data_IF_777747935447
#
_entry.id   IF_777747935447
#
_cell.length_a   1.000
_cell.length_b   1.000
_cell.length_c   1.000
_cell.angle_alpha   90.00
_cell.angle_beta   90.00
_cell.angle_gamma   90.00
#
_symmetry.space_group_name_H-M   'P 1'
#
loop_
_entity.id
_entity.type
_entity.pdbx_description
1 polymer ?
#
# COMPACT_ATOMS: atom_id res chain seq x y z
N UNK A 1 18.42 6.09 -9.83
CA UNK A 1 18.73 4.50 -9.21
C UNK A 1 19.56 3.97 -10.72
N UNK A 2 19.81 2.66 -10.03
CA UNK A 2 20.64 2.21 -11.38
C UNK A 2 19.27 1.53 -12.61
N UNK A 3 19.78 1.08 -13.98
CA UNK A 3 18.74 0.68 -14.91
C UNK A 3 17.95 -0.32 -14.31
N UNK A 4 18.95 -1.55 -13.89
CA UNK A 4 18.33 -2.54 -13.33
C UNK A 4 17.56 -2.66 -12.10
N UNK A 5 17.68 -1.54 -11.25
CA UNK A 5 16.87 -1.51 -9.79
C UNK A 5 15.53 -0.33 -10.59
N UNK A 6 15.50 0.41 -11.45
CA UNK A 6 14.41 0.88 -12.38
C UNK A 6 13.29 0.20 -12.85
N UNK A 7 14.18 -1.15 -13.65
CA UNK A 7 13.44 -2.14 -14.10
C UNK A 7 12.62 -3.47 -13.23
N UNK A 8 13.56 -3.23 -11.70
CA UNK A 8 12.93 -3.82 -10.69
C UNK A 8 11.20 -3.61 -10.02
N UNK A 9 11.48 -1.97 -9.70
CA UNK A 9 10.87 -1.00 -9.22
C UNK A 9 9.10 -1.29 -10.56
N UNK A 10 9.87 -1.09 -11.72
CA UNK A 10 8.54 -1.01 -12.67
C UNK A 10 7.73 -2.45 -12.82
N UNK A 11 8.64 -3.39 -12.91
CA UNK A 11 8.24 -4.75 -12.42
C UNK A 11 7.27 -5.10 -11.47
N UNK A 12 7.64 -4.73 -10.38
CA UNK A 12 6.89 -5.00 -8.90
C UNK A 12 5.84 -3.80 -9.17
N UNK A 13 5.51 -2.91 -10.15
CA UNK A 13 4.43 -1.86 -9.81
C UNK A 13 3.60 -2.70 -11.23
N UNK A 14 4.01 -3.42 -12.05
CA UNK A 14 3.04 -4.11 -12.73
C UNK A 14 2.78 -5.44 -12.56
N UNK A 15 3.35 -5.89 -11.55
CA UNK A 15 2.78 -7.39 -11.13
C UNK A 15 1.63 -7.04 -10.08
N UNK A 16 1.78 -5.90 -9.45
CA UNK A 16 0.48 -5.10 -8.12
C UNK A 16 -0.10 -4.96 -8.82
N UNK A 17 -0.22 -4.40 -10.01
CA UNK A 17 -1.48 -3.66 -11.48
C UNK A 17 -1.99 -5.01 -11.82
N UNK A 18 -1.10 -6.02 -12.52
CA UNK A 18 -1.76 -7.21 -13.18
C UNK A 18 -2.70 -7.93 -11.88
N UNK A 19 -2.02 -7.88 -10.40
CA UNK A 19 -2.63 -8.97 -9.53
C UNK A 19 -4.26 -8.69 -9.63
N UNK A 20 -4.80 -7.55 -9.83
CA UNK A 20 -6.34 -7.88 -9.72
C UNK A 20 -6.55 -8.56 -10.73
N UNK A 21 -6.26 -8.70 -11.88
CA UNK A 21 -7.04 -9.92 -13.14
C UNK A 21 -7.18 -11.54 -11.62
N UNK A 22 -5.95 -11.92 -11.35
CA UNK A 22 -5.66 -13.18 -10.56
C UNK A 22 -6.98 -12.78 -9.07
N UNK A 23 -6.89 -11.63 -8.61
CA UNK A 23 -7.70 -11.71 -7.58
C UNK A 23 -9.32 -12.02 -8.23
N UNK A 24 -9.35 -11.09 -9.56
CA UNK A 24 -11.26 -11.27 -10.00
C UNK A 24 -11.12 -13.02 -10.24
N UNK A 25 -10.46 -13.55 -10.96
CA UNK A 25 -10.09 -15.34 -11.07
C UNK A 25 -10.37 -16.26 -10.36
N UNK A 26 -9.83 -15.91 -8.71
CA UNK A 26 -10.06 -16.55 -7.55
C UNK A 26 -11.34 -16.37 -7.21
N UNK A 27 -11.82 -15.03 -7.31
CA UNK A 27 -13.20 -14.76 -6.93
C UNK A 27 -14.33 -15.68 -7.43
N UNK A 28 -14.13 -16.47 -8.87
CA UNK A 28 -14.94 -17.01 -9.41
C UNK A 28 -15.09 -18.72 -8.30
N UNK A 29 -13.95 -19.08 -7.20
CA UNK A 29 -13.55 -20.05 -6.72
C UNK A 29 -13.89 -20.09 -5.23
N UNK A 30 -13.45 -19.09 -4.67
CA UNK A 30 -13.64 -18.64 -3.24
C UNK A 30 -14.52 -17.23 -3.11
N UNK A 31 -15.17 -17.54 -2.21
CA UNK A 31 -15.40 -16.47 -0.82
C UNK A 31 -14.91 -15.53 -0.91
N UNK A 32 -14.75 -14.05 -1.14
CA UNK A 32 -14.16 -12.79 -0.70
C UNK A 32 -13.29 -13.28 0.58
N UNK A 33 -14.18 -13.42 1.75
CA UNK A 33 -13.49 -13.11 2.96
C UNK A 33 -12.54 -14.26 3.48
N UNK A 34 -13.04 -15.35 2.90
CA UNK A 34 -12.11 -17.02 2.85
C UNK A 34 -11.00 -16.91 1.98
N UNK A 35 -11.22 -16.24 0.49
CA UNK A 35 -9.71 -16.03 -0.35
C UNK A 35 -9.07 -14.96 0.40
N UNK A 36 -9.16 -14.17 1.06
CA UNK A 36 -8.21 -12.87 2.03
C UNK A 36 -7.55 -13.83 2.97
N UNK A 37 -8.74 -14.31 3.86
CA UNK A 37 -7.87 -15.59 4.98
C UNK A 37 -6.66 -16.38 4.23
N UNK A 38 -6.98 -16.99 3.41
CA UNK A 38 -6.23 -18.50 2.73
C UNK A 38 -4.70 -17.66 2.34
N UNK A 39 -5.19 -16.38 1.52
CA UNK A 39 -3.89 -15.65 0.62
C UNK A 39 -2.91 -15.21 1.79
N UNK A 40 -3.75 -14.60 2.72
CA UNK A 40 -2.47 -14.04 4.09
C UNK A 40 -2.04 -15.49 4.62
N UNK A 41 -2.54 -16.79 5.21
CA UNK A 41 -2.12 -18.04 5.86
C UNK A 41 -0.66 -17.98 4.60
N UNK A 42 -0.91 -18.27 3.22
CA UNK A 42 -0.64 -18.60 2.15
C UNK A 42 0.49 -17.85 2.11
N UNK A 43 1.42 -16.92 2.23
CA UNK A 43 1.89 -15.98 2.38
C UNK A 43 2.76 -15.97 4.00
N UNK A 44 1.88 -16.25 4.99
CA UNK A 44 2.84 -16.15 6.24
C UNK A 44 3.32 -17.43 6.25
N UNK A 45 2.53 -18.56 6.27
CA UNK A 45 3.10 -19.55 6.47
C UNK A 45 4.12 -20.56 6.45
N UNK A 46 5.01 -20.34 5.42
CA UNK A 46 6.24 -21.03 4.93
C UNK A 46 7.22 -19.62 4.92
N UNK A 47 6.66 -18.37 4.98
CA UNK A 47 7.58 -17.17 5.16
C UNK A 47 8.28 -16.71 6.49
N UNK A 48 7.39 -17.21 7.85
CA UNK A 48 7.55 -16.79 9.20
C UNK A 48 8.60 -17.90 9.91
N UNK A 49 8.59 -19.02 9.25
CA UNK A 49 9.72 -20.17 9.52
C UNK A 49 11.46 -19.97 8.94
N UNK A 50 11.31 -18.96 7.85
CA UNK A 50 12.30 -18.30 7.22
C UNK A 50 13.02 -16.63 8.00
N UNK A 51 12.00 -15.89 8.52
CA UNK A 51 11.94 -14.85 8.67
C UNK A 51 11.97 -14.85 10.06
N UNK A 52 12.80 -14.05 10.70
CA UNK A 52 13.33 -13.86 12.30
C UNK A 52 12.03 -12.85 12.55
N UNK A 53 11.11 -12.91 13.21
CA UNK A 53 10.46 -11.81 14.08
C UNK A 53 11.25 -10.90 14.15
N UNK A 54 10.76 -9.53 13.99
CA UNK A 54 11.21 -8.16 14.11
C UNK A 54 11.21 -7.55 15.46
N UNK A 55 11.81 -6.71 16.35
CA UNK A 55 11.85 -6.68 17.49
C UNK A 55 10.66 -5.37 17.51
N UNK A 56 9.59 -5.64 17.91
CA UNK A 56 8.53 -4.80 17.77
C UNK A 56 7.60 -5.22 18.53
N UNK A 57 7.00 -4.56 19.26
CA UNK A 57 5.74 -5.13 20.26
C UNK A 57 4.19 -5.49 19.55
N UNK A 58 3.74 -6.49 20.04
CA UNK A 58 2.77 -7.03 19.47
C UNK A 58 1.48 -6.67 18.80
N UNK A 59 1.13 -5.91 19.69
CA UNK A 59 0.05 -4.79 19.24
C UNK A 59 0.38 -3.75 18.21
N UNK A 60 1.47 -3.76 17.42
CA UNK A 60 1.66 -2.89 16.40
C UNK A 60 1.59 -4.29 14.84
N UNK A 61 1.45 -5.80 15.20
CA UNK A 61 0.87 -6.28 14.25
C UNK A 61 -0.43 -6.49 14.01
N UNK A 62 -1.03 -6.19 15.15
CA UNK A 62 -2.77 -5.92 15.08
C UNK A 62 -2.95 -4.74 14.61
N UNK A 63 -2.35 -3.49 15.37
CA UNK A 63 -2.87 -2.30 14.89
C UNK A 63 -2.63 -2.40 13.40
N UNK A 64 -1.91 -2.66 12.70
CA UNK A 64 -1.61 -2.57 11.01
C UNK A 64 -1.96 -4.12 10.42
N UNK A 65 -2.41 -4.60 10.68
CA UNK A 65 -2.66 -6.43 9.96
C UNK A 65 -4.10 -5.91 10.07
N UNK A 66 -5.16 -5.42 10.65
CA UNK A 66 -6.32 -5.40 11.23
C UNK A 66 -6.63 -4.67 9.97
N UNK A 67 -6.50 -3.08 9.74
CA UNK A 67 -6.75 -2.26 9.30
C UNK A 67 -6.27 -2.83 8.40
N UNK A 68 -5.12 -3.25 7.59
CA UNK A 68 -4.67 -3.74 6.38
C UNK A 68 -5.25 -5.49 5.70
N UNK A 69 -5.39 -6.16 6.79
CA UNK A 69 -5.44 -7.13 6.28
C UNK A 69 -7.53 -7.42 6.30
N UNK A 70 -8.44 -7.52 7.18
CA UNK A 70 -9.64 -7.02 7.31
C UNK A 70 -9.98 -5.98 6.51
N UNK A 71 -9.68 -4.81 6.81
CA UNK A 71 -9.72 -2.94 6.06
C UNK A 71 -9.73 -3.43 4.82
N UNK A 72 -8.66 -2.96 4.48
CA UNK A 72 -8.20 -3.53 3.11
C UNK A 72 -8.64 -4.19 2.26
N UNK A 73 -8.54 -5.64 2.41
CA UNK A 73 -7.80 -6.66 1.53
C UNK A 73 -9.02 -7.17 1.80
N UNK A 74 -10.23 -7.57 2.93
CA UNK A 74 -11.54 -7.87 3.13
C UNK A 74 -12.75 -7.09 1.87
N UNK A 75 -12.08 -5.93 2.72
CA UNK A 75 -13.40 -4.82 1.24
C UNK A 75 -12.82 -5.15 0.53
N UNK A 76 -11.81 -4.75 -0.32
CA UNK A 76 -11.36 -5.12 -1.91
C UNK A 76 -12.14 -6.16 -2.44
N UNK A 77 -11.87 -7.59 -1.75
CA UNK A 77 -12.32 -8.47 -2.58
C UNK A 77 -14.10 -8.49 -2.52
N UNK A 78 -14.54 -8.55 -1.30
CA UNK A 78 -16.38 -8.14 -1.56
C UNK A 78 -16.38 -7.32 -2.21
N UNK A 79 -15.80 -5.89 -2.47
CA UNK A 79 -16.39 -5.38 -3.69
C UNK A 79 -16.06 -5.53 -4.96
N UNK A 80 -15.22 -6.16 -4.85
CA UNK A 80 -14.74 -6.66 -6.45
C UNK A 80 -15.67 -8.12 -6.76
N UNK A 81 -16.15 -8.61 -5.21
CA UNK A 81 -17.03 -9.91 -5.77
C UNK A 81 -18.33 -9.43 -6.22
N UNK A 82 -18.87 -8.19 -5.77
CA UNK A 82 -19.94 -7.07 -5.67
C UNK A 82 -19.80 -6.75 -7.26
N UNK A 83 -18.69 -6.50 -8.26
CA UNK A 83 -19.02 -6.45 -9.11
C UNK A 83 -18.30 -4.97 -9.73
N UNK A 84 -17.17 -4.98 -8.69
CA UNK A 84 -16.24 -3.73 -8.87
C UNK A 84 -15.08 -3.91 -9.95
N UNK A 85 -15.49 -3.32 -11.18
CA UNK A 85 -14.63 -3.58 -12.29
C UNK A 85 -12.78 -3.92 -11.35
N UNK A 86 -12.09 -4.82 -12.07
CA UNK A 86 -10.33 -4.89 -11.33
C UNK A 86 -9.69 -4.00 -11.83
N UNK A 87 -10.07 -3.36 -13.21
CA UNK A 87 -9.30 -2.28 -13.71
C UNK A 87 -9.06 -1.18 -12.59
N UNK A 88 -10.63 -0.19 -12.73
CA UNK A 88 -10.90 0.54 -11.46
C UNK A 88 -10.69 0.11 -9.90
N UNK A 89 -10.64 -0.98 -9.47
CA UNK A 89 -10.45 -0.98 -8.33
C UNK A 89 -8.78 -0.75 -7.80
N UNK A 90 -8.49 -1.21 -8.96
CA UNK A 90 -6.77 -0.50 -8.98
C UNK A 90 -6.51 0.98 -8.18
N UNK A 91 -7.04 1.57 -9.00
CA UNK A 91 -7.23 2.95 -9.24
C UNK A 91 -7.85 3.48 -8.07
N UNK A 92 -8.76 2.81 -7.57
CA UNK A 92 -9.75 3.51 -6.24
C UNK A 92 -8.78 3.48 -5.22
N UNK A 93 -8.39 2.01 -4.93
CA UNK A 93 -7.18 2.02 -4.12
C UNK A 93 -6.21 3.18 -3.95
N UNK A 94 -5.74 3.61 -5.26
CA UNK A 94 -4.89 5.03 -4.85
C UNK A 94 -5.15 6.23 -3.92
N UNK A 95 -6.43 6.15 -3.52
CA UNK A 95 -7.41 6.84 -2.89
C UNK A 95 -6.10 7.03 -1.52
N UNK A 96 -6.04 5.75 -1.44
CA UNK A 96 -5.42 5.38 0.10
C UNK A 96 -3.99 6.41 0.59
N UNK A 97 -3.79 6.80 -0.38
CA UNK A 97 -2.73 8.35 -0.33
C UNK A 97 -3.70 9.82 0.65
N UNK A 98 -4.78 9.76 0.21
CA UNK A 98 -5.51 10.95 0.66
C UNK A 98 -5.81 10.52 1.99
N UNK A 99 -6.66 9.40 2.45
CA UNK A 99 -7.21 8.67 3.71
C UNK A 99 -5.83 8.75 4.58
N UNK A 100 -4.92 8.41 3.77
CA UNK A 100 -3.50 8.39 4.85
C UNK A 100 -2.92 9.66 5.55
N UNK A 101 -3.02 10.81 4.31
CA UNK A 101 -2.77 11.85 4.55
C UNK A 101 -4.23 12.74 5.73
N UNK A 102 -5.24 12.44 5.44
CA UNK A 102 -6.29 12.65 6.07
C UNK A 102 -6.13 12.06 7.40
N UNK A 103 -5.80 10.72 7.78
CA UNK A 103 -6.06 10.23 9.05
C UNK A 103 -4.50 10.80 10.24
N UNK A 104 -3.51 10.72 9.43
CA UNK A 104 -1.99 11.41 9.79
C UNK A 104 -2.52 12.80 10.73
N UNK A 105 -3.00 13.65 10.01
CA UNK A 105 -3.38 15.09 9.98
C UNK A 105 -4.76 15.00 11.63
N UNK A 106 -5.42 13.98 11.46
CA UNK A 106 -6.48 13.65 12.47
C UNK A 106 -5.92 12.65 14.32
N UNK A 107 -5.02 12.04 13.73
CA UNK A 107 -4.14 10.81 14.64
C UNK A 107 -3.34 10.96 15.37
N UNK A 108 -1.96 11.95 14.17
CA UNK A 108 -1.14 12.18 14.77
C UNK A 108 -0.45 13.70 14.77
N UNK A 109 -2.09 14.60 14.48
CA UNK A 109 -1.84 16.29 14.59
C UNK A 109 -0.74 16.86 13.67
N UNK A 110 -0.88 16.03 12.28
CA UNK A 110 0.26 16.23 11.23
C UNK A 110 -0.41 17.56 10.45
N UNK A 111 0.56 18.50 10.06
CA UNK A 111 -0.41 19.72 9.31
C UNK A 111 -0.27 19.03 7.85
N UNK A 112 -1.01 19.28 7.18
CA UNK A 112 -1.37 19.17 5.83
C UNK A 112 -1.48 20.16 4.84
N UNK A 113 0.09 20.13 3.96
CA UNK A 113 0.70 20.99 3.41
C UNK A 113 -0.92 21.66 2.54
N UNK A 114 -0.47 22.83 1.52
CA UNK A 114 -1.27 23.69 0.87
C UNK A 114 -1.18 23.00 -0.62
N UNK A 115 -0.33 21.97 -0.68
CA UNK A 115 -0.23 21.42 -2.23
C UNK A 115 -0.89 19.97 -2.24
N UNK A 116 -0.63 19.42 -0.79
CA UNK A 116 -1.41 18.13 -0.24
C UNK A 116 -2.71 18.23 0.15
N UNK A 117 -3.40 19.51 0.57
CA UNK A 117 -4.94 19.66 0.33
C UNK A 117 -5.21 19.79 -0.89
N UNK A 118 -4.29 20.54 -2.35
CA UNK A 118 -4.89 20.56 -3.15
C UNK A 118 -4.26 19.47 -3.97
N UNK A 119 -3.97 18.47 -4.28
CA UNK A 119 -3.63 17.37 -4.67
C UNK A 119 -5.24 16.45 -4.21
N UNK A 120 -5.30 16.39 -2.63
CA UNK A 120 -6.57 15.70 -2.46
C UNK A 120 -7.82 16.61 -3.17
N UNK A 121 -8.25 17.73 -2.82
CA UNK A 121 -9.28 18.15 -4.14
C UNK A 121 -9.64 17.34 -5.32
N UNK A 122 -8.15 17.57 -6.07
CA UNK A 122 -8.43 17.13 -7.37
C UNK A 122 -8.12 15.22 -7.10
N UNK A 123 -7.97 14.53 -6.27
CA UNK A 123 -8.56 12.98 -6.18
C UNK A 123 -9.87 12.89 -5.65
N UNK A 124 -10.61 13.91 -4.51
CA UNK A 124 -11.79 13.33 -4.36
C UNK A 124 -12.81 14.14 -5.15
N UNK A 125 -12.15 15.02 -6.35
CA UNK A 125 -13.09 15.24 -7.92
C UNK A 125 -13.24 14.04 -8.60
N UNK A 126 -12.02 13.04 -8.76
CA UNK A 126 -11.96 12.01 -9.63
C UNK A 126 -13.02 11.02 -8.81
N UNK A 127 -12.69 10.83 -7.72
CA UNK A 127 -13.64 9.82 -6.85
C UNK A 127 -15.05 10.08 -7.35
N UNK A 128 -15.75 11.54 -6.87
CA UNK A 128 -16.90 12.12 -7.65
C UNK A 128 -17.41 11.63 -8.78
N UNK A 129 -16.29 11.53 -9.82
CA UNK A 129 -16.68 11.20 -11.45
C UNK A 129 -16.58 9.84 -11.73
N UNK A 130 -15.93 9.23 -10.87
CA UNK A 130 -16.15 7.40 -11.29
C UNK A 130 -17.35 7.26 -10.52
N UNK A 131 -17.61 7.85 -9.02
CA UNK A 131 -18.74 7.30 -8.10
C UNK A 131 -20.06 7.52 -9.02
N UNK A 132 -20.39 8.58 -9.43
CA UNK A 132 -21.49 9.02 -10.93
C UNK A 132 -22.01 7.88 -11.59
N UNK A 133 -20.70 7.99 -12.28
CA UNK A 133 -19.80 6.89 -13.34
C UNK A 133 -20.65 5.31 -13.31
N UNK A 134 -20.03 4.77 -11.94
CA UNK A 134 -20.90 3.63 -11.37
C UNK A 134 -22.70 3.79 -11.40
N UNK A 135 -22.90 4.82 -11.42
CA UNK A 135 -24.46 4.64 -10.75
C UNK A 135 -25.44 4.56 -11.74
N UNK A 136 -24.61 4.92 -12.96
CA UNK A 136 -25.20 5.18 -14.62
C UNK A 136 -25.27 4.19 -15.61
N UNK A 137 -23.78 3.30 -15.28
CA UNK A 137 -23.18 2.30 -15.94
C UNK A 137 -23.42 0.68 -15.21
N UNK A 138 -24.15 0.22 -14.71
CA UNK A 138 -24.85 -1.09 -13.86
C UNK A 138 -23.49 -1.43 -13.08
N UNK A 139 -22.90 -0.90 -12.62
CA UNK A 139 -22.04 -1.82 -11.44
C UNK A 139 -22.36 -0.75 -10.22
N UNK A 140 -22.85 -1.73 -9.13
CA UNK A 140 -23.17 -1.22 -8.06
C UNK A 140 -23.13 -0.05 -7.38
N UNK A 141 -23.07 1.17 -7.24
CA UNK A 141 -22.06 2.31 -6.41
C UNK A 141 -21.88 1.38 -4.88
N UNK A 142 -22.46 0.54 -4.38
CA UNK A 142 -22.48 -0.62 -3.06
C UNK A 142 -20.64 -0.86 -2.85
N UNK A 143 -20.23 -1.30 -4.53
CA UNK A 143 -18.74 -2.25 -4.71
C UNK A 143 -18.17 -0.87 -4.03
N UNK A 144 -18.14 -0.03 -4.90
CA UNK A 144 -17.57 1.24 -5.22
C UNK A 144 -17.25 1.44 -4.07
N UNK A 145 -18.18 1.68 -2.82
CA UNK A 145 -18.28 2.51 -1.81
C UNK A 145 -17.28 1.75 -0.70
N UNK A 146 -17.76 0.04 -0.96
CA UNK A 146 -17.29 -0.88 0.00
C UNK A 146 -15.24 -0.92 -0.77
N UNK A 147 -14.88 -0.72 -1.78
CA UNK A 147 -13.43 -0.49 -2.27
C UNK A 147 -13.01 0.37 -1.66
N UNK A 148 -13.84 1.97 -1.90
CA UNK A 148 -12.86 3.05 -0.85
C UNK A 148 -12.64 2.94 0.36
N UNK A 149 -13.62 1.83 0.82
CA UNK A 149 -13.57 1.72 2.50
C UNK A 149 -12.40 0.89 2.61
N UNK A 150 -11.92 -0.44 1.58
CA UNK A 150 -11.02 -0.64 1.84
C UNK A 150 -9.58 0.25 1.57
N UNK A 151 -9.41 1.21 0.93
CA UNK A 151 -8.89 2.64 0.78
C UNK A 151 -8.57 2.96 1.71
N UNK A 152 -9.25 3.09 2.54
CA UNK A 152 -9.24 3.90 4.10
C UNK A 152 -8.75 2.60 5.22
N UNK A 153 -9.01 1.60 4.68
CA UNK A 153 -8.17 0.97 5.95
C UNK A 153 -7.16 0.68 5.12
N UNK A 154 -6.22 0.59 4.07
CA UNK A 154 -4.82 1.39 3.84
C UNK A 154 -4.48 2.28 4.49
N UNK A 155 -4.73 3.31 4.28
CA UNK A 155 -4.87 4.52 4.58
C UNK A 155 -4.60 4.59 6.70
N UNK A 156 -5.24 4.14 7.07
CA UNK A 156 -5.13 3.46 8.84
C UNK A 156 -4.22 2.81 9.54
N UNK A 157 -3.88 1.76 8.34
CA UNK A 157 -1.92 0.90 8.49
C UNK A 157 -1.46 1.93 7.94
N UNK A 158 -0.81 2.57 7.15
CA UNK A 158 -0.02 3.52 6.74
C UNK A 158 0.03 4.13 8.03
N UNK A 159 -0.73 4.63 8.41
CA UNK A 159 -0.63 5.71 9.85
C UNK A 159 -0.54 4.60 11.25
N UNK A 160 -0.72 3.61 11.16
CA UNK A 160 -0.22 2.72 12.29
C UNK A 160 1.42 2.40 12.30
N UNK A 161 1.37 2.41 10.64
CA UNK A 161 3.17 1.85 10.40
C UNK A 161 3.81 2.71 10.68
N UNK A 162 3.21 3.98 10.37
CA UNK A 162 3.94 5.12 10.70
C UNK A 162 4.34 5.88 12.18
N UNK A 163 3.15 5.61 12.97
CA UNK A 163 3.67 5.41 14.34
C UNK A 163 4.63 4.34 15.10
N UNK A 164 4.08 3.42 14.98
CA UNK A 164 5.26 2.04 14.88
C UNK A 164 6.44 2.90 14.49
N UNK A 165 6.80 3.06 13.87
CA UNK A 165 8.17 3.53 13.34
C UNK A 165 8.74 4.45 14.03
N UNK A 166 7.88 5.47 14.36
CA UNK A 166 8.25 6.63 15.20
C UNK A 166 8.43 6.40 16.65
N UNK A 167 7.82 4.99 17.04
CA UNK A 167 7.85 4.23 18.56
C UNK A 167 9.32 3.52 18.79
N UNK A 168 9.87 3.29 17.95
CA UNK A 168 11.07 2.08 17.63
C UNK A 168 12.39 3.09 17.77
N UNK A 169 12.95 2.42 18.50
CA UNK A 169 14.45 2.82 18.12
C UNK A 169 15.07 2.42 17.27
N UNK A 170 15.41 1.13 16.85
CA UNK A 170 15.86 0.39 15.97
C UNK A 170 14.70 0.40 14.33
N UNK A 171 15.33 0.86 13.35
CA UNK A 171 14.68 0.57 11.90
C UNK A 171 13.98 -0.98 11.90
N UNK A 172 13.09 -0.74 11.71
CA UNK A 172 12.09 -2.04 11.55
C UNK A 172 12.54 -2.43 10.03
N UNK A 173 12.79 -3.81 10.02
CA UNK A 173 12.90 -4.57 8.70
C UNK A 173 11.52 -4.87 8.09
N UNK A 174 10.86 -3.66 6.80
CA UNK A 174 9.56 -3.88 6.74
C UNK A 174 9.36 -5.27 5.73
N UNK A 175 10.20 -6.27 5.01
CA UNK A 175 9.77 -7.44 4.81
C UNK A 175 9.21 -8.08 6.03
N UNK A 176 10.21 -7.98 7.17
CA UNK A 176 10.46 -9.10 8.51
C UNK A 176 8.76 -8.70 8.88
N UNK A 177 8.57 -7.33 9.22
CA UNK A 177 7.23 -6.90 9.61
C UNK A 177 6.20 -7.18 8.65
N UNK A 178 5.77 -7.43 7.46
CA UNK A 178 4.69 -7.93 6.56
C UNK A 178 4.74 -9.32 6.73
N UNK A 179 5.30 -10.10 6.53
CA UNK A 179 5.39 -11.58 6.70
C UNK A 179 4.83 -11.86 8.40
N UNK A 180 5.10 -11.08 9.18
CA UNK A 180 4.77 -11.67 10.76
C UNK A 180 3.36 -10.56 10.68
N UNK A 181 3.46 -10.05 10.32
CA UNK A 181 1.65 -9.21 10.40
C UNK A 181 0.66 -9.93 9.39
N UNK A 182 1.19 -10.64 8.43
CA UNK A 182 -0.05 -11.38 8.27
C UNK A 182 -0.13 -12.79 8.70
N UNK A 183 0.47 -12.83 9.58
CA UNK A 183 -0.38 -14.26 10.66
C UNK A 183 -1.82 -13.64 11.64
N UNK A 184 -1.96 -12.18 11.44
CA UNK A 184 -2.84 -11.66 11.96
C UNK A 184 -4.40 -11.58 11.30
N UNK A 185 -4.23 -11.00 10.35
CA UNK A 185 -5.80 -11.65 9.22
C UNK A 185 -6.57 -12.33 8.99
N UNK A 186 -6.01 -13.44 9.17
CA UNK A 186 -6.34 -14.85 8.43
C UNK A 186 -7.56 -15.11 10.04
N UNK A 187 -7.17 -14.95 11.24
CA UNK A 187 -8.39 -15.27 12.41
C UNK A 187 -9.33 -15.14 11.83
N UNK A 188 -9.22 -13.37 12.12
CA UNK A 188 -10.66 -12.82 12.08
C UNK A 188 -11.27 -12.64 10.54
N UNK A 189 -10.55 -12.96 9.53
CA UNK A 189 -11.17 -13.22 8.14
C UNK A 189 -11.94 -14.30 8.18
N UNK A 190 -11.06 -15.35 8.61
CA UNK A 190 -12.22 -17.13 8.53
C UNK A 190 -13.43 -16.84 9.61
N UNK A 191 -13.08 -15.85 10.92
CA UNK A 191 -14.31 -15.61 11.81
C UNK A 191 -15.21 -15.08 10.89
N UNK A 192 -15.45 -13.91 10.08
CA UNK A 192 -16.25 -13.01 9.27
C UNK A 192 -16.54 -13.93 8.24
N UNK A 193 -15.64 -14.79 7.61
CA UNK A 193 -16.38 -15.34 6.49
C UNK A 193 -16.98 -16.94 7.22
N UNK A 194 -16.98 -17.51 8.30
CA UNK A 194 -18.06 -17.79 8.78
C UNK A 194 -19.67 -17.43 8.99
N UNK A 195 -19.46 -16.42 9.27
CA UNK A 195 -20.50 -15.35 9.41
C UNK A 195 -21.32 -14.72 8.56
N UNK A 196 -20.71 -14.30 7.74
CA UNK A 196 -21.21 -13.94 6.42
C UNK A 196 -21.23 -14.32 5.25
N UNK A 197 -20.15 -15.51 5.03
CA UNK A 197 -20.37 -16.48 3.59
C UNK A 197 -20.53 -17.54 3.93
N UNK A 198 -20.89 -17.85 5.61
CA UNK A 198 -21.34 -19.05 5.99
C UNK A 198 -20.59 -20.47 5.99
N UNK A 199 -20.57 -21.62 6.88
CA UNK A 199 -20.53 -22.27 7.55
C UNK A 199 -19.39 -23.54 6.08
N UNK A 200 -20.46 -23.75 5.14
CA UNK A 200 -20.29 -24.04 3.99
C UNK A 200 -19.02 -23.40 3.00
N UNK A 201 -19.00 -22.35 3.43
CA UNK A 201 -17.59 -21.80 2.20
C UNK A 201 -16.35 -22.85 2.17
N UNK A 202 -16.06 -23.08 3.06
CA UNK A 202 -14.96 -23.92 2.95
C UNK A 202 -14.83 -24.87 2.51
N UNK A 203 -15.83 -26.10 2.34
CA UNK A 203 -16.14 -27.27 1.87
C UNK A 203 -16.92 -27.29 0.51
N UNK A 204 -17.42 -25.89 0.19
CA UNK A 204 -18.06 -25.80 -1.17
C UNK A 204 -16.69 -25.07 -2.11
N UNK A 205 -15.90 -24.24 -1.67
CA UNK A 205 -14.57 -23.66 -2.21
C UNK A 205 -13.75 -25.15 -2.43
N UNK A 206 -13.62 -26.09 -1.55
CA UNK A 206 -12.91 -27.03 -1.96
C UNK A 206 -13.65 -28.16 -2.80
N UNK A 207 -14.49 -27.92 -3.35
CA UNK A 207 -15.78 -29.21 -4.38
C UNK A 207 -14.94 -28.04 -5.62
N UNK A 208 -15.02 -27.34 -5.96
CA UNK A 208 -14.91 -26.31 -7.02
C UNK A 208 -13.57 -25.59 -7.43
N UNK A 209 -12.54 -26.20 -7.01
CA UNK A 209 -11.34 -25.75 -6.87
C UNK A 209 -10.60 -25.78 -8.74
N UNK A 210 -10.34 -24.88 -9.12
CA UNK A 210 -10.29 -24.82 -10.44
C UNK A 210 -8.58 -24.25 -10.02
N UNK A 211 -7.84 -25.38 -10.97
CA UNK A 211 -6.19 -24.72 -11.31
C UNK A 211 -6.13 -23.31 -11.52
N UNK A 212 -7.42 -22.19 -12.68
CA UNK A 212 -6.75 -21.33 -12.61
C UNK A 212 -7.53 -20.23 -11.04
N UNK A 213 -8.09 -20.88 -10.23
CA UNK A 213 -8.27 -19.99 -8.95
C UNK A 213 -7.02 -20.30 -7.79
N UNK A 214 -7.03 -21.37 -8.04
CA UNK A 214 -5.71 -22.40 -6.90
C UNK A 214 -4.11 -21.62 -7.34
N UNK A 215 -3.99 -21.14 -8.60
CA UNK A 215 -3.01 -20.45 -9.29
C UNK A 215 -3.17 -19.46 -8.83
N UNK A 216 -4.33 -19.05 -9.36
CA UNK A 216 -4.50 -17.26 -8.91
C UNK A 216 -4.02 -16.65 -7.52
N UNK A 217 -4.41 -17.47 -6.37
CA UNK A 217 -4.50 -17.75 -5.04
C UNK A 217 -2.62 -18.00 -4.91
N UNK A 218 -1.72 -18.83 -5.74
CA UNK A 218 -0.62 -19.16 -5.48
C UNK A 218 0.07 -17.67 -5.80
N UNK A 219 -0.39 -16.75 -7.16
CA UNK A 219 0.48 -16.02 -7.50
C UNK A 219 0.15 -15.19 -6.54
N UNK A 220 -1.18 -14.35 -6.24
CA UNK A 220 -1.29 -13.16 -4.89
C UNK A 220 -0.72 -13.62 -3.69
N UNK A 221 -0.60 -14.70 -3.71
CA UNK A 221 -0.04 -14.77 -2.01
C UNK A 221 1.72 -15.02 -2.44
N UNK A 222 2.62 -15.47 -3.33
CA UNK A 222 3.55 -15.94 -3.68
C UNK A 222 4.23 -14.45 -4.07
N UNK A 223 3.82 -14.28 -5.52
CA UNK A 223 4.56 -13.32 -6.43
C UNK A 223 3.96 -11.80 -6.08
N UNK A 224 2.37 -11.17 -5.81
CA UNK A 224 2.41 -10.00 -5.53
C UNK A 224 2.46 -9.77 -4.01
N UNK A 225 2.63 -10.69 -2.94
CA UNK A 225 2.68 -10.60 -1.70
C UNK A 225 4.21 -10.76 -1.25
N UNK A 226 5.02 -12.24 -1.10
CA UNK A 226 6.10 -12.15 -0.99
C UNK A 226 7.68 -11.59 -1.66
N UNK A 227 7.23 -11.88 -2.45
CA UNK A 227 8.00 -11.15 -4.11
C UNK A 227 8.24 -10.13 -4.12
N UNK A 228 7.02 -9.27 -4.49
CA UNK A 228 6.80 -7.61 -4.53
C UNK A 228 7.22 -7.45 -3.37
N UNK A 229 6.85 -7.63 -1.92
CA UNK A 229 7.31 -6.26 -1.20
C UNK A 229 8.58 -6.69 -0.65
N UNK A 230 8.57 -8.08 -0.73
CA UNK A 230 10.23 -8.18 -0.59
C UNK A 230 11.02 -7.46 -1.77
N UNK A 231 11.08 -7.53 -2.40
CA UNK A 231 11.58 -6.50 -3.60
C UNK A 231 11.64 -4.80 -3.54
N UNK A 232 10.64 -4.36 -3.38
CA UNK A 232 10.03 -3.60 -2.58
C UNK A 232 10.71 -2.86 -1.23
N UNK A 233 10.93 -3.64 0.03
CA UNK A 233 11.31 -3.40 0.90
C UNK A 233 12.90 -3.76 0.67
N UNK A 234 13.38 -4.07 0.15
CA UNK A 234 14.76 -4.11 -0.69
C UNK A 234 15.44 -2.73 -1.14
N UNK A 235 14.33 -2.55 -2.42
CA UNK A 235 14.81 -0.64 -2.95
C UNK A 235 14.70 -0.18 -2.20
N UNK A 236 13.57 0.37 -0.79
CA UNK A 236 13.40 1.24 -0.21
C UNK A 236 14.87 1.13 0.89
N UNK A 237 15.32 0.07 1.18
CA UNK A 237 16.70 0.08 2.01
C UNK A 237 17.98 0.63 1.24
N UNK A 238 17.60 0.63 -0.17
CA UNK A 238 18.62 1.39 -1.08
C UNK A 238 18.55 2.50 -1.75
N UNK A 239 17.27 2.90 -1.45
CA UNK A 239 16.86 4.46 -2.38
C UNK A 239 16.26 5.13 -1.30
N UNK A 240 16.47 6.15 -1.55
CA UNK A 240 15.37 7.36 -1.32
C UNK A 240 13.70 6.83 -1.49
N UNK A 241 13.26 7.23 -0.34
CA UNK A 241 11.74 5.97 -0.11
C UNK A 241 11.28 6.75 -0.71
N UNK A 242 10.92 8.69 -1.16
CA UNK A 242 10.03 8.85 -1.94
C UNK A 242 10.54 8.73 -3.52
N UNK A 243 11.74 7.80 -4.08
CA UNK A 243 11.65 7.84 -5.24
C UNK A 243 11.34 6.53 -6.23
N UNK A 244 11.71 5.37 -4.84
CA UNK A 244 10.83 4.28 -5.16
C UNK A 244 9.15 4.14 -5.18
N UNK A 245 8.57 5.54 -4.23
CA UNK A 245 7.26 5.91 -3.94
C UNK A 245 6.85 5.94 -5.09
N UNK A 246 7.32 6.70 -6.05
CA UNK A 246 7.42 7.46 -7.60
C UNK A 246 6.57 6.16 -8.51
N UNK A 247 7.18 5.06 -8.49
CA UNK A 247 7.00 3.79 -9.26
C UNK A 247 5.60 3.37 -9.24
N UNK A 248 5.27 3.39 -7.94
CA UNK A 248 3.55 2.53 -7.04
C UNK A 248 2.85 3.56 -7.70
N UNK A 249 3.01 4.61 -8.59
CA UNK A 249 2.07 5.15 -9.62
C UNK A 249 2.10 4.52 -10.51
N UNK A 250 2.79 3.73 -11.57
CA UNK A 250 2.27 2.80 -12.08
C UNK A 250 1.44 1.86 -12.12
N UNK A 251 0.91 1.48 -10.86
CA UNK A 251 -0.11 0.18 -10.70
C UNK A 251 -1.06 0.50 -11.51
N UNK A 252 -1.98 1.84 -11.10
CA UNK A 252 -3.49 1.25 -12.17
C UNK A 252 -2.86 1.45 -13.35
N UNK A 253 -2.16 2.30 -13.82
CA UNK A 253 -1.94 1.77 -15.64
C UNK A 253 -1.99 0.60 -16.17
N UNK A 254 -0.77 -0.39 -15.19
CA UNK A 254 -0.84 -1.79 -15.14
C UNK A 254 -2.09 -2.31 -14.84
N UNK A 255 -2.71 -1.93 -14.04
CA UNK A 255 -4.45 -2.80 -13.47
C UNK A 255 -5.34 -2.25 -14.83
N UNK A 256 -5.50 -1.42 -15.33
CA UNK A 256 -6.27 -0.72 -15.93
C UNK A 256 -5.90 -1.79 -17.42
N UNK A 257 -4.89 -1.57 -17.66
CA UNK A 257 -4.48 -2.24 -19.54
C UNK A 257 -4.76 -4.06 -19.35
N UNK A 258 -4.65 -4.20 -17.77
CA UNK A 258 -4.01 -5.95 -17.35
C UNK A 258 -5.68 -6.57 -17.55
N UNK A 259 -6.86 -5.98 -17.11
CA UNK A 259 -8.12 -5.73 -16.33
C UNK A 259 -8.59 -5.68 -18.22
N UNK A 260 -8.25 -4.51 -19.19
CA UNK A 260 -9.04 -4.47 -20.61
C UNK A 260 -7.90 -5.71 -21.56
N UNK A 261 -7.41 -6.35 -21.11
CA UNK A 261 -6.57 -7.21 -22.21
C UNK A 261 -7.16 -8.42 -21.76
N UNK A 262 -7.26 -8.95 -20.59
CA UNK A 262 -7.05 -10.34 -20.04
C UNK A 262 -9.14 -10.16 -19.38
N UNK A 263 -9.33 -9.58 -19.33
CA UNK A 263 -11.11 -9.43 -18.65
C UNK A 263 -11.98 -9.25 -19.78
N UNK A 264 -11.70 -8.24 -20.84
CA UNK A 264 -12.61 -7.80 -21.56
C UNK A 264 -13.15 -6.68 -21.28
N UNK A 265 -12.46 -5.38 -19.84
CA UNK A 265 -13.17 -4.79 -19.28
C UNK A 265 -13.02 -4.00 -20.05
N UNK A 266 -13.94 -2.64 -20.96
CA UNK A 266 -14.06 -1.71 -21.17
C UNK A 266 -13.82 -0.62 -20.39
N UNK A 267 -13.28 0.17 -20.27
CA UNK A 267 -12.87 1.63 -19.73
C UNK A 267 -13.39 2.94 -20.29
N UNK A 268 -14.83 3.37 -20.55
CA UNK A 268 -15.10 4.36 -20.79
C UNK A 268 -14.13 5.65 -20.59
N UNK A 269 -14.68 6.89 -21.33
CA UNK A 269 -13.75 8.18 -21.38
C UNK A 269 -13.71 8.95 -19.78
N UNK A 270 -15.71 8.70 -19.26
CA UNK A 270 -15.91 9.45 -18.36
C UNK A 270 -15.10 8.80 -17.18
N UNK A 271 -14.96 7.32 -17.39
CA UNK A 271 -14.01 6.62 -15.96
C UNK A 271 -12.51 6.78 -16.23
N UNK A 272 -12.12 7.09 -17.27
CA UNK A 272 -10.65 7.47 -17.60
C UNK A 272 -10.42 8.37 -16.99
N UNK A 273 -11.01 9.61 -17.22
CA UNK A 273 -10.88 10.99 -16.94
C UNK A 273 -10.59 11.17 -15.33
N UNK A 274 -12.03 10.41 -14.75
CA UNK A 274 -12.01 10.17 -13.28
C UNK A 274 -10.74 9.64 -12.83
N UNK A 275 -10.47 8.74 -12.96
CA UNK A 275 -9.15 7.65 -12.83
C UNK A 275 -7.81 8.37 -13.27
N UNK A 276 -7.41 9.12 -14.25
CA UNK A 276 -6.90 9.93 -14.49
C UNK A 276 -6.72 11.46 -13.22
N UNK A 277 -8.00 11.72 -12.98
CA UNK A 277 -7.64 12.45 -11.53
C UNK A 277 -7.79 11.96 -10.34
N UNK A 278 -7.68 11.09 -10.15
CA UNK A 278 -7.13 10.22 -9.09
C UNK A 278 -5.62 10.44 -8.64
N UNK A 279 -5.30 9.70 -10.09
CA UNK A 279 -3.80 9.89 -10.07
C UNK A 279 -2.89 11.17 -10.19
N UNK A 280 -3.46 11.95 -10.37
CA UNK A 280 -3.18 13.56 -10.61
C UNK A 280 -3.06 13.88 -9.48
N UNK A 281 -3.91 13.90 -8.65
CA UNK A 281 -4.20 14.42 -7.42
C UNK A 281 -3.46 13.91 -6.33
N UNK A 282 -3.33 12.00 -6.46
CA UNK A 282 -2.47 11.51 -5.57
C UNK A 282 -0.81 11.73 -6.18
N UNK A 283 -0.85 12.00 -7.57
CA UNK A 283 1.10 12.25 -7.72
C UNK A 283 1.09 13.46 -7.53
N UNK A 284 0.37 14.55 -7.10
CA UNK A 284 0.72 15.96 -7.06
C UNK A 284 0.63 16.26 -5.27
N UNK A 285 -0.29 15.39 -4.55
CA UNK A 285 -0.28 15.65 -3.32
C UNK A 285 1.19 14.83 -2.72
N UNK A 286 1.27 13.76 -3.45
CA UNK A 286 2.41 13.03 -2.37
C UNK A 286 4.15 13.93 -3.12
N UNK A 287 4.30 14.44 -3.87
CA UNK A 287 5.57 15.18 -4.41
C UNK A 287 5.88 16.09 -3.31
N UNK A 288 6.89 15.84 -2.03
CA UNK A 288 7.51 16.84 -0.96
C UNK A 288 8.07 17.97 -2.03
N UNK A 289 7.94 19.16 -1.52
CA UNK A 289 8.82 19.99 -1.98
C UNK A 289 10.25 19.71 -1.30
N UNK A 290 11.54 19.10 -2.47
CA UNK A 290 12.68 19.86 -1.40
C UNK A 290 13.18 21.05 -0.52
N UNK A 291 12.92 20.35 0.62
CA UNK A 291 13.55 21.39 1.78
C UNK A 291 14.70 21.58 1.33
N UNK A 292 15.44 22.90 0.82
CA UNK A 292 16.65 23.45 0.67
C UNK A 292 16.60 23.27 2.06
N UNK A 293 17.93 22.27 1.45
CA UNK A 293 18.97 22.13 3.02
C UNK A 293 19.28 23.33 3.19
N UNK A 294 18.69 23.89 4.47
CA UNK A 294 19.29 25.39 5.06
C UNK A 294 20.63 25.49 5.59
N UNK A 295 21.21 25.68 4.78
CA UNK A 295 22.96 25.52 4.99
C UNK A 295 23.24 25.67 6.29
N UNK A 296 23.20 24.98 7.13
CA UNK A 296 23.80 24.81 8.64
C UNK A 296 25.05 25.96 8.77
N UNK A 297 25.23 26.98 9.57
CA UNK A 297 26.43 28.31 9.08
C UNK A 297 27.34 26.96 9.49
N UNK A 298 28.43 27.43 8.87
CA UNK A 298 29.51 27.00 8.49
C UNK A 298 29.81 26.74 10.40
N UNK A 299 30.12 25.93 11.10
CA UNK A 299 30.82 26.13 12.56
C UNK A 299 31.91 27.08 12.44
N UNK A 300 31.73 27.49 13.37
CA UNK A 300 32.87 28.74 13.47
C UNK A 300 34.42 28.29 14.04
N UNK A 301 35.23 28.47 13.02
CA UNK A 301 36.69 28.09 13.00
C UNK A 301 36.97 28.18 14.67
N UNK A 302 37.81 27.40 15.01
CA UNK A 302 38.15 27.23 16.86
C UNK A 302 39.36 28.56 16.71
N UNK A 303 39.39 29.05 17.56
CA UNK A 303 39.84 29.86 18.28
C UNK A 303 41.62 29.71 18.13
N UNK A 304 42.18 31.01 17.18
CA UNK A 304 43.57 30.95 17.14
C UNK A 304 44.17 30.18 18.77
N UNK A 305 45.40 29.81 18.10
CA UNK A 305 46.06 29.01 19.17
C UNK A 305 46.72 30.71 20.18
N UNK A 306 46.34 30.82 21.55
CA UNK A 306 46.94 32.00 22.08
C UNK A 306 48.93 32.19 21.61
N UNK A 307 48.95 33.16 21.10
CA UNK A 307 50.40 33.06 20.88
C UNK A 307 51.70 32.87 22.59
N UNK A 308 52.56 32.29 22.08
CA UNK A 308 53.66 31.84 23.40
C UNK A 308 53.53 33.11 24.12
N UNK A 309 53.78 33.37 25.25
CA UNK A 309 54.51 34.62 26.48
C UNK A 309 55.69 34.65 25.77
N UNK A 310 56.20 36.36 25.27
CA UNK A 310 57.74 36.35 25.14
C UNK A 310 58.36 36.14 26.18
N UNK A 311 59.63 35.75 25.84
CA UNK A 311 60.81 35.18 27.11
C UNK A 311 61.30 36.44 27.61
N UNK A 312 61.35 36.32 28.93
CA UNK A 312 61.44 37.24 30.00
C UNK A 312 63.10 37.91 29.82
N UNK A 313 63.07 39.59 29.55
CA UNK A 313 64.36 40.35 29.58
C UNK A 313 64.86 40.08 30.69
N UNK A 314 66.13 39.93 30.83
CA UNK A 314 67.54 40.01 32.19
C UNK A 314 67.50 40.82 32.91
N UNK A 315 67.07 41.04 33.93
CA UNK A 315 67.41 41.56 34.92
C UNK A 315 68.87 42.06 34.75
N UNK A 316 69.39 43.74 34.56
CA UNK A 316 70.59 43.98 34.77
C UNK A 316 70.98 44.54 36.62
#
# INVERSE_FOLDING_TARGET
MRSRHVLLATLIAALWGFNFVPIKVALDDFPPLLMAALRFTAAAVPAVFLVRRPPVAARWFVLVGVPLGVGQFGLLFIGMSMGMPAGLASVVLQVQAVFTALFAGLLLGERVGGRQVAGMVVAFAGITVLGVAQGEGGSPLGAFLVCLGGAAGWGLANVAMRRMNQSTEKPVDPFAFMVWMSLVPPLPLLALSLVFEGPGAVPEAARDLSVAGVGSLAFIAYVATLFCFGGWAWLIRRYEAGTVAMYSLLVPPFGLVSAALLLGEHVDAVRLAGAALIIAGVAAGSVRPRSRARSLPAPSAPPAPSAPPAPNAPAA
#
